data_IF_627913642688
#
_entry.id   IF_627913642688
#
_cell.length_a   1.000
_cell.length_b   1.000
_cell.length_c   1.000
_cell.angle_alpha   90.00
_cell.angle_beta   90.00
_cell.angle_gamma   90.00
#
_symmetry.space_group_name_H-M   'P 1'
#
loop_
_entity.id
_entity.type
_entity.pdbx_description
1 polymer ?
#
# COMPACT_ATOMS: atom_id res chain seq x y z
N UNK A 1 69.35 -23.65 -41.42
CA UNK A 1 69.17 -25.39 -41.20
C UNK A 1 67.41 -25.08 -40.37
N UNK A 2 66.10 -25.29 -41.10
CA UNK A 2 64.95 -25.53 -40.87
C UNK A 2 64.62 -26.96 -40.82
N UNK A 3 63.88 -27.41 -39.60
CA UNK A 3 63.65 -28.85 -40.02
C UNK A 3 61.85 -28.47 -39.95
N UNK A 4 61.39 -29.31 -40.85
CA UNK A 4 59.97 -29.55 -41.85
C UNK A 4 58.93 -29.65 -40.37
N UNK A 5 57.92 -29.24 -40.22
CA UNK A 5 56.52 -29.14 -39.74
C UNK A 5 55.94 -30.53 -40.52
N UNK A 6 55.38 -31.72 -39.02
CA UNK A 6 54.63 -32.95 -40.02
C UNK A 6 53.04 -32.21 -40.12
N UNK A 7 52.38 -32.10 -41.23
CA UNK A 7 50.74 -31.68 -41.06
C UNK A 7 50.22 -33.49 -40.80
N UNK A 8 49.18 -33.10 -40.34
CA UNK A 8 48.64 -34.34 -39.41
C UNK A 8 47.04 -33.79 -39.77
N UNK A 9 46.30 -34.43 -41.01
CA UNK A 9 45.68 -34.62 -41.15
C UNK A 9 44.47 -35.42 -39.98
N UNK A 10 43.33 -34.71 -39.61
CA UNK A 10 42.62 -35.32 -38.52
C UNK A 10 40.99 -34.76 -39.16
N UNK A 11 40.56 -35.55 -40.20
CA UNK A 11 39.12 -35.55 -40.25
C UNK A 11 38.47 -36.46 -39.26
N UNK A 12 37.82 -35.19 -38.27
CA UNK A 12 36.89 -35.97 -37.40
C UNK A 12 35.51 -35.84 -38.01
N UNK A 13 34.95 -36.67 -38.78
CA UNK A 13 33.38 -36.58 -39.20
C UNK A 13 32.10 -37.04 -37.71
N UNK A 14 32.22 -35.89 -37.33
CA UNK A 14 30.68 -36.54 -36.31
C UNK A 14 29.18 -36.07 -36.84
N UNK A 15 29.11 -36.51 -37.49
CA UNK A 15 27.41 -36.88 -37.61
C UNK A 15 27.29 -37.22 -35.89
N UNK A 16 26.04 -36.57 -35.28
CA UNK A 16 24.99 -36.85 -34.19
C UNK A 16 24.12 -35.89 -33.84
N UNK A 17 23.32 -36.01 -34.68
CA UNK A 17 21.88 -34.90 -34.40
C UNK A 17 21.50 -35.86 -33.09
N UNK A 18 21.58 -35.00 -32.13
CA UNK A 18 21.05 -35.08 -31.01
C UNK A 18 19.52 -34.45 -31.11
N UNK A 19 18.26 -35.18 -31.02
CA UNK A 19 17.09 -34.89 -31.36
C UNK A 19 16.89 -33.96 -30.40
N UNK A 20 15.96 -32.53 -30.15
CA UNK A 20 15.59 -31.16 -29.57
C UNK A 20 15.11 -32.52 -28.32
N UNK A 21 15.78 -31.53 -27.62
CA UNK A 21 15.29 -31.84 -25.88
C UNK A 21 14.19 -30.23 -26.07
N UNK A 22 12.88 -30.51 -25.95
CA UNK A 22 11.82 -29.61 -26.17
C UNK A 22 12.12 -28.94 -24.71
N UNK A 23 13.18 -27.79 -24.44
CA UNK A 23 13.09 -26.75 -23.18
C UNK A 23 12.04 -26.02 -23.44
N UNK A 24 11.48 -26.41 -22.38
CA UNK A 24 9.67 -25.72 -22.01
C UNK A 24 10.15 -24.67 -21.83
N UNK A 25 10.07 -23.38 -22.86
CA UNK A 25 9.88 -22.55 -23.33
C UNK A 25 9.03 -21.80 -22.09
N UNK A 26 9.40 -21.82 -20.64
CA UNK A 26 8.67 -21.18 -19.24
C UNK A 26 8.44 -19.40 -19.93
N UNK A 27 7.48 -19.00 -20.52
CA UNK A 27 7.48 -17.97 -21.36
C UNK A 27 7.38 -16.93 -20.61
N UNK A 28 7.95 -16.03 -20.09
CA UNK A 28 8.29 -15.36 -18.93
C UNK A 28 7.21 -14.01 -19.42
N UNK A 29 6.45 -13.86 -18.21
CA UNK A 29 4.91 -12.67 -18.78
C UNK A 29 5.37 -11.62 -19.40
N UNK A 30 4.96 -11.61 -20.88
CA UNK A 30 4.76 -10.70 -21.90
C UNK A 30 5.34 -9.22 -21.04
N UNK A 31 5.87 -8.56 -21.32
CA UNK A 31 6.16 -6.61 -21.03
C UNK A 31 4.56 -6.24 -20.68
N UNK A 32 3.69 -6.67 -22.21
CA UNK A 32 2.52 -5.77 -21.55
C UNK A 32 2.18 -6.00 -20.31
N UNK A 33 2.03 -7.32 -19.88
CA UNK A 33 1.16 -7.93 -18.81
C UNK A 33 2.28 -7.40 -17.32
N UNK A 34 3.11 -7.05 -17.82
CA UNK A 34 3.82 -6.51 -16.41
C UNK A 34 3.57 -5.26 -16.29
N UNK A 35 3.44 -4.44 -17.26
CA UNK A 35 3.09 -3.21 -17.56
C UNK A 35 1.91 -2.81 -16.89
N UNK A 36 1.00 -3.59 -17.47
CA UNK A 36 -0.47 -3.80 -16.82
C UNK A 36 -0.96 -3.69 -15.60
N UNK A 37 0.08 -4.93 -14.60
CA UNK A 37 -0.03 -4.99 -13.28
C UNK A 37 0.37 -3.88 -12.64
N UNK A 38 1.77 -3.27 -12.99
CA UNK A 38 2.21 -2.22 -12.48
C UNK A 38 1.12 -1.27 -12.06
N UNK A 39 0.41 -0.56 -13.17
CA UNK A 39 0.00 0.63 -13.30
C UNK A 39 -1.52 -0.23 -12.79
N UNK A 40 -2.21 -1.04 -12.52
CA UNK A 40 -3.25 -1.46 -11.70
C UNK A 40 -2.32 -1.17 -9.98
N UNK A 41 -1.49 -1.95 -9.70
CA UNK A 41 -0.99 -1.77 -8.47
C UNK A 41 -1.04 0.08 -8.08
N UNK A 42 -0.36 0.72 -8.91
CA UNK A 42 -0.01 2.44 -8.62
C UNK A 42 -1.66 2.67 -8.55
N UNK A 43 -2.84 2.59 -9.51
CA UNK A 43 -3.63 2.68 -9.64
C UNK A 43 -4.60 2.25 -8.36
N UNK A 44 -4.45 1.08 -7.56
CA UNK A 44 -4.87 0.76 -6.26
C UNK A 44 -4.44 1.63 -4.40
N UNK A 45 -3.01 2.25 -5.24
CA UNK A 45 -2.62 2.74 -4.35
C UNK A 45 -2.97 4.20 -4.21
N UNK A 46 -2.83 4.68 -5.32
CA UNK A 46 -3.21 5.84 -5.30
C UNK A 46 -5.12 5.90 -4.81
N UNK A 47 -5.82 4.96 -5.19
CA UNK A 47 -7.10 5.15 -4.41
C UNK A 47 -6.92 5.12 -2.79
N UNK A 48 -5.96 4.15 -2.20
CA UNK A 48 -5.82 4.45 -1.31
C UNK A 48 -5.36 5.63 -0.49
N UNK A 49 -4.58 6.44 -0.84
CA UNK A 49 -4.42 7.68 -0.36
C UNK A 49 -5.44 8.75 -0.72
N UNK A 50 -6.23 8.67 -2.10
CA UNK A 50 -7.25 9.01 -1.89
C UNK A 50 -8.41 8.98 -0.73
N UNK A 51 -8.53 7.74 -0.27
CA UNK A 51 -9.71 7.12 0.88
C UNK A 51 -8.77 8.18 1.92
N UNK A 52 -7.67 8.11 2.55
CA UNK A 52 -6.91 8.75 3.55
C UNK A 52 -7.20 10.39 3.07
N UNK A 53 -7.35 10.76 2.20
CA UNK A 53 -7.65 12.26 1.72
C UNK A 53 -9.04 12.76 2.01
N UNK A 54 -10.37 11.91 1.16
CA UNK A 54 -11.37 12.12 1.56
C UNK A 54 -11.86 11.44 3.63
N UNK A 55 -11.12 10.88 4.15
CA UNK A 55 -11.23 10.21 5.34
C UNK A 55 -10.76 11.56 6.76
N UNK A 56 -10.30 12.44 6.02
CA UNK A 56 -9.78 14.22 6.68
C UNK A 56 -11.27 14.84 6.77
N UNK A 57 -11.88 14.60 5.55
CA UNK A 57 -13.28 15.76 5.44
C UNK A 57 -14.44 15.10 6.18
N UNK A 58 -14.38 13.55 6.68
CA UNK A 58 -15.64 13.18 7.14
C UNK A 58 -16.15 13.05 8.35
N UNK A 59 -16.62 12.82 8.79
CA UNK A 59 -17.36 12.68 10.64
C UNK A 59 -16.41 11.19 11.09
N UNK A 60 -15.29 11.33 11.91
CA UNK A 60 -14.97 10.26 12.48
C UNK A 60 -15.66 9.61 13.76
N UNK A 61 -16.24 10.50 14.42
CA UNK A 61 -17.11 10.47 15.56
C UNK A 61 -18.36 10.92 15.65
N UNK A 62 -19.59 10.26 16.11
CA UNK A 62 -20.84 11.02 16.61
C UNK A 62 -20.67 11.01 18.17
N UNK A 63 -20.95 12.06 19.10
CA UNK A 63 -21.47 12.01 20.19
C UNK A 63 -23.08 11.86 20.58
N UNK A 64 -23.13 10.75 21.01
CA UNK A 64 -24.66 11.01 21.54
C UNK A 64 -25.30 10.81 23.26
N UNK A 65 -26.53 11.36 23.52
CA UNK A 65 -26.81 11.49 24.57
C UNK A 65 -27.33 10.01 25.16
N UNK A 66 -27.42 9.45 25.50
CA UNK A 66 -27.46 7.92 26.14
C UNK A 66 -29.16 8.23 27.04
N UNK A 67 -29.68 9.47 27.27
CA UNK A 67 -31.29 9.64 27.87
C UNK A 67 -31.85 9.68 26.35
N UNK A 68 -31.57 10.29 25.55
CA UNK A 68 -32.37 11.23 24.71
C UNK A 68 -31.97 10.67 22.88
N UNK A 69 -30.63 9.57 23.32
CA UNK A 69 -30.26 9.42 21.73
C UNK A 69 -30.43 9.79 20.61
N UNK A 70 -30.24 11.96 21.38
CA UNK A 70 -29.41 12.70 20.23
C UNK A 70 -28.05 12.85 19.74
N UNK A 71 -27.98 13.45 18.58
CA UNK A 71 -26.49 13.61 18.68
C UNK A 71 -26.39 14.64 18.81
N UNK A 72 -25.25 15.10 20.01
CA UNK A 72 -24.62 16.45 20.76
C UNK A 72 -23.80 16.80 20.22
N UNK A 73 -23.03 16.57 19.64
CA UNK A 73 -21.45 16.51 18.49
C UNK A 73 -21.29 15.63 17.96
N UNK A 74 -20.36 16.17 16.68
CA UNK A 74 -19.92 15.17 15.88
C UNK A 74 -18.66 15.61 15.44
N UNK A 75 -17.39 14.62 15.26
CA UNK A 75 -16.15 15.50 15.32
C UNK A 75 -15.39 14.53 13.64
N UNK A 76 -14.95 15.20 13.28
CA UNK A 76 -14.10 15.13 12.29
C UNK A 76 -12.93 14.62 12.35
N UNK A 77 -12.61 13.97 11.14
CA UNK A 77 -11.12 13.04 11.60
C UNK A 77 -9.68 14.48 11.04
N UNK A 78 -9.86 15.30 10.58
CA UNK A 78 -9.11 16.41 10.00
C UNK A 78 -9.02 17.35 11.57
N UNK A 79 -10.49 17.44 12.16
CA UNK A 79 -10.59 18.48 13.43
C UNK A 79 -9.69 17.95 14.33
N UNK A 80 -9.57 16.20 14.76
CA UNK A 80 -9.08 15.81 15.60
C UNK A 80 -7.99 15.08 15.78
N UNK A 81 -7.47 15.30 14.55
CA UNK A 81 -5.49 15.05 14.40
C UNK A 81 -4.95 16.07 14.06
N UNK A 82 -5.44 17.42 13.34
CA UNK A 82 -4.86 18.56 13.09
C UNK A 82 -4.35 18.54 11.35
N UNK A 83 -5.03 17.99 11.05
CA UNK A 83 -5.05 17.40 9.41
C UNK A 83 -3.73 16.23 9.30
N UNK A 84 -3.45 16.01 10.07
CA UNK A 84 -2.51 14.64 10.27
C UNK A 84 -2.27 13.80 8.67
N UNK A 85 -3.57 13.41 8.39
CA UNK A 85 -3.45 12.05 7.43
C UNK A 85 -2.94 12.85 6.64
N UNK A 86 -3.36 14.16 5.86
CA UNK A 86 -3.64 14.84 4.76
C UNK A 86 -1.52 14.74 4.23
N UNK A 87 -0.92 15.48 4.88
CA UNK A 87 0.63 15.18 4.59
C UNK A 87 1.02 13.24 4.30
N UNK A 88 0.29 12.50 5.33
CA UNK A 88 0.50 11.13 4.85
C UNK A 88 -0.09 10.99 3.82
N UNK A 89 -1.33 10.99 3.24
CA UNK A 89 -1.70 10.99 1.75
C UNK A 89 -1.18 11.40 0.48
N UNK A 90 -0.68 12.63 0.41
CA UNK A 90 0.27 13.33 0.10
C UNK A 90 1.62 12.75 -0.13
N UNK A 91 2.10 12.48 0.63
CA UNK A 91 3.38 11.85 0.57
C UNK A 91 2.99 10.65 0.00
N UNK A 92 2.23 9.26 0.60
CA UNK A 92 2.05 8.52 -0.01
C UNK A 92 1.63 8.38 -2.02
N UNK A 93 0.66 9.37 -2.11
CA UNK A 93 0.65 9.53 -3.09
C UNK A 93 1.93 9.89 -4.52
N UNK A 94 2.71 10.68 -3.34
CA UNK A 94 3.94 10.70 -4.67
C UNK A 94 5.17 9.77 -4.38
N UNK A 95 4.92 9.29 -3.26
CA UNK A 95 5.76 7.50 -3.45
C UNK A 95 5.32 6.63 -4.48
N UNK A 96 3.54 6.54 -4.17
CA UNK A 96 3.39 5.91 -5.00
C UNK A 96 3.83 6.08 -6.96
N UNK A 97 3.95 7.59 -7.31
CA UNK A 97 4.00 8.18 -8.45
C UNK A 97 5.46 8.04 -8.90
N UNK A 98 5.93 7.80 -7.67
CA UNK A 98 7.96 7.74 -7.90
C UNK A 98 7.65 6.47 -8.33
N UNK A 99 7.66 5.50 -7.09
CA UNK A 99 7.71 3.76 -7.85
C UNK A 99 7.26 3.37 -8.96
N UNK A 100 5.94 4.06 -9.27
CA UNK A 100 5.76 3.93 -11.06
C UNK A 100 5.85 4.53 -11.94
N UNK A 101 7.11 5.70 -12.06
CA UNK A 101 7.95 6.18 -12.91
C UNK A 101 8.95 5.78 -12.95
N UNK A 102 9.84 5.44 -12.08
CA UNK A 102 11.38 5.28 -11.94
C UNK A 102 11.13 3.41 -11.39
N UNK A 103 10.31 2.80 -11.34
CA UNK A 103 10.28 1.52 -11.01
C UNK A 103 11.30 1.38 -9.33
N UNK A 104 10.68 1.83 -8.22
CA UNK A 104 12.17 1.63 -7.55
C UNK A 104 11.16 1.54 -6.35
N UNK A 105 12.04 0.70 -5.82
CA UNK A 105 10.99 -0.62 -4.56
C UNK A 105 11.46 0.15 -3.36
N UNK A 106 12.33 1.21 -2.76
CA UNK A 106 12.15 2.13 -1.89
C UNK A 106 10.57 2.78 -1.65
N UNK A 107 10.71 3.38 -2.88
CA UNK A 107 9.29 4.03 -2.99
C UNK A 107 7.84 3.31 -2.26
N UNK A 108 7.86 2.06 -2.66
CA UNK A 108 7.02 1.55 -2.55
C UNK A 108 7.25 0.74 -0.99
N UNK A 109 8.51 0.41 -0.51
CA UNK A 109 8.69 0.18 1.11
C UNK A 109 7.85 1.90 1.81
N UNK A 110 8.30 3.01 1.42
CA UNK A 110 8.01 3.96 1.94
C UNK A 110 6.23 4.26 2.04
N UNK A 111 5.70 3.84 0.57
CA UNK A 111 4.22 3.27 0.99
C UNK A 111 3.93 2.66 1.91
N UNK A 112 4.09 1.60 2.06
CA UNK A 112 3.90 0.76 2.99
C UNK A 112 3.95 1.13 4.32
N UNK A 113 5.48 1.53 4.49
CA UNK A 113 5.40 2.46 6.26
C UNK A 113 4.77 3.36 6.39
N UNK A 114 3.92 4.10 5.56
CA UNK A 114 2.74 5.66 5.64
C UNK A 114 1.88 4.58 5.59
N UNK A 115 1.34 3.29 5.08
CA UNK A 115 0.36 2.55 5.00
C UNK A 115 -0.16 2.23 7.04
N UNK A 116 1.15 1.49 7.16
CA UNK A 116 1.88 1.40 8.66
C UNK A 116 1.25 2.49 9.18
N UNK A 117 1.69 3.25 9.44
CA UNK A 117 1.54 4.46 10.12
C UNK A 117 0.41 5.13 10.45
N UNK A 118 -0.63 5.10 9.45
CA UNK A 118 -1.99 5.36 8.86
C UNK A 118 -3.13 4.40 9.68
N UNK A 119 -2.29 3.24 9.57
CA UNK A 119 -3.23 2.03 10.58
C UNK A 119 -2.94 2.42 11.78
N UNK A 120 -1.67 2.62 11.85
CA UNK A 120 -1.63 2.70 13.48
C UNK A 120 -2.77 3.62 14.06
N UNK A 121 -2.50 5.49 13.40
CA UNK A 121 -3.40 6.32 13.79
C UNK A 121 -4.67 5.72 14.24
N UNK A 122 -5.40 5.25 13.19
CA UNK A 122 -6.55 4.67 13.31
C UNK A 122 -6.68 4.00 14.28
N UNK A 123 -6.26 2.96 14.76
CA UNK A 123 -6.35 1.32 15.23
C UNK A 123 -5.51 2.12 17.03
N UNK A 124 -4.67 3.07 17.00
CA UNK A 124 -4.35 2.99 18.03
C UNK A 124 -4.62 4.31 18.78
N UNK A 125 -5.14 6.08 18.07
CA UNK A 125 -5.98 6.92 18.04
C UNK A 125 -7.09 7.22 18.45
N UNK A 126 -7.75 6.61 17.35
CA UNK A 126 -9.26 6.94 16.74
C UNK A 126 -10.04 5.62 17.23
N UNK A 127 -9.67 4.82 17.54
CA UNK A 127 -10.54 3.63 17.77
C UNK A 127 -11.13 3.26 19.42
N UNK A 128 -10.10 3.75 20.01
CA UNK A 128 -10.50 4.24 21.59
C UNK A 128 -11.22 4.91 21.86
N UNK A 129 -11.20 6.40 21.18
CA UNK A 129 -11.68 7.53 21.70
C UNK A 129 -13.43 7.31 21.09
N UNK A 130 -13.51 6.42 19.52
CA UNK A 130 -14.78 6.26 19.21
C UNK A 130 -15.90 5.05 19.86
N UNK A 131 -15.14 4.74 20.88
CA UNK A 131 -15.86 3.59 21.85
C UNK A 131 -16.03 4.53 23.05
N UNK A 132 -15.14 5.40 23.37
CA UNK A 132 -15.20 6.12 24.79
C UNK A 132 -16.98 6.64 25.18
N UNK A 133 -16.80 6.48 26.57
CA UNK A 133 -18.30 7.06 27.10
C UNK A 133 -17.82 7.55 28.37
N UNK A 134 -18.55 8.83 28.74
CA UNK A 134 -18.60 9.68 30.07
C UNK A 134 -19.32 10.51 30.25
N UNK A 135 -19.89 11.33 31.26
CA UNK A 135 -20.36 12.33 32.06
C UNK A 135 -20.38 13.86 30.94
N UNK A 136 -20.66 13.96 29.95
CA UNK A 136 -21.14 15.70 29.54
C UNK A 136 -21.87 16.30 30.21
N UNK A 137 -21.69 17.77 30.46
CA UNK A 137 -22.88 18.63 30.86
C UNK A 137 -21.78 20.02 32.21
N UNK A 138 -22.56 20.73 32.39
CA UNK A 138 -21.99 21.66 33.06
C UNK A 138 -23.05 21.65 34.54
N UNK A 139 -22.31 22.18 35.65
CA UNK A 139 -23.33 22.41 36.78
C UNK A 139 -24.50 23.07 36.89
N UNK A 140 -24.42 23.60 35.54
CA UNK A 140 -25.39 24.89 35.61
C UNK A 140 -26.66 24.30 34.47
N UNK A 141 -26.18 23.26 33.91
CA UNK A 141 -27.16 22.56 32.96
C UNK A 141 -27.62 21.08 33.28
N UNK A 142 -27.00 20.46 34.44
CA UNK A 142 -26.88 18.96 34.57
C UNK A 142 -25.72 18.41 33.74
N UNK A 143 -25.85 17.13 34.34
CA UNK A 143 -24.59 15.74 33.79
C UNK A 143 -25.84 15.29 32.78
N UNK A 144 -24.97 14.71 31.71
CA UNK A 144 -25.92 13.50 30.87
C UNK A 144 -25.29 12.68 30.36
N UNK A 145 -25.34 11.57 30.40
CA UNK A 145 -24.39 10.38 29.99
C UNK A 145 -23.97 10.46 28.47
N UNK A 146 -23.02 10.65 28.05
CA UNK A 146 -22.85 10.40 26.47
C UNK A 146 -22.26 9.21 26.32
N UNK A 147 -22.19 8.63 24.59
CA UNK A 147 -21.36 7.77 24.21
C UNK A 147 -20.50 8.13 22.91
N UNK A 148 -19.70 7.88 22.39
CA UNK A 148 -19.11 7.71 21.20
C UNK A 148 -19.23 6.85 20.69
N UNK A 149 -19.47 7.27 19.13
CA UNK A 149 -20.15 5.73 18.23
C UNK A 149 -18.93 5.84 16.71
N UNK A 150 -18.44 5.28 16.27
CA UNK A 150 -18.08 5.22 14.98
C UNK A 150 -18.83 5.84 13.78
N UNK A 151 -17.82 6.65 13.18
CA UNK A 151 -18.69 7.28 12.11
C UNK A 151 -17.63 6.70 10.73
N UNK A 152 -18.06 7.16 9.64
CA UNK A 152 -17.73 6.84 8.46
C UNK A 152 -16.35 6.93 7.90
N UNK A 153 -15.60 8.05 8.36
CA UNK A 153 -14.19 8.60 8.57
C UNK A 153 -13.68 7.40 9.11
N UNK A 154 -13.58 6.90 10.23
CA UNK A 154 -12.71 5.74 11.05
C UNK A 154 -12.71 4.65 9.65
N UNK A 155 -13.94 4.26 9.25
CA UNK A 155 -14.06 3.18 8.49
C UNK A 155 -13.10 3.23 7.00
N UNK A 156 -13.03 4.91 6.21
CA UNK A 156 -12.52 5.34 5.18
C UNK A 156 -10.77 5.00 5.29
N UNK A 157 -10.31 5.83 6.98
CA UNK A 157 -9.06 6.03 6.96
C UNK A 157 -8.59 4.16 7.01
N UNK A 158 -9.00 3.66 7.77
CA UNK A 158 -8.70 2.14 8.41
C UNK A 158 -8.79 1.17 6.67
N UNK A 159 -9.65 2.10 6.18
CA UNK A 159 -9.67 1.04 4.63
C UNK A 159 -8.50 1.31 3.46
N UNK A 160 -7.97 2.93 3.48
CA UNK A 160 -7.26 3.84 2.69
C UNK A 160 -5.93 3.27 3.55
N UNK A 161 -5.65 3.12 4.39
CA UNK A 161 -4.24 2.30 5.47
C UNK A 161 -4.60 0.71 4.78
N UNK A 162 -5.07 0.37 4.79
CA UNK A 162 -5.09 -1.20 4.28
C UNK A 162 -4.73 -1.50 2.61
N UNK A 163 -5.65 -0.25 1.76
CA UNK A 163 -5.49 -0.69 0.42
C UNK A 163 -3.84 -0.17 0.26
N UNK A 164 -3.28 0.74 0.79
CA UNK A 164 -1.79 1.40 0.92
C UNK A 164 -0.76 0.06 0.91
N UNK A 165 -1.50 -0.71 2.20
CA UNK A 165 -0.59 -1.76 2.71
C UNK A 165 -0.76 -3.03 1.31
N UNK A 166 -1.36 -3.15 1.02
CA UNK A 166 -2.02 -4.30 -0.33
C UNK A 166 -0.82 -4.04 -1.00
N UNK A 167 -1.52 -2.66 -1.73
CA UNK A 167 -0.88 -2.00 -2.90
C UNK A 167 0.79 -2.20 -2.88
N UNK A 168 1.34 -1.66 -1.74
CA UNK A 168 2.81 -1.97 -1.50
C UNK A 168 3.26 -3.39 -0.97
N UNK A 169 2.52 -3.68 -0.62
CA UNK A 169 2.88 -5.06 -0.78
C UNK A 169 3.09 -6.31 -1.79
N UNK A 170 2.06 -5.83 -2.81
CA UNK A 170 1.80 -6.80 -4.19
C UNK A 170 3.35 -6.11 -5.06
N UNK A 171 3.30 -4.76 -5.00
CA UNK A 171 4.30 -4.40 -5.85
C UNK A 171 5.75 -4.82 -5.26
N UNK A 172 5.99 -4.73 -4.07
CA UNK A 172 6.99 -5.15 -3.40
C UNK A 172 7.53 -6.95 -4.02
N UNK A 173 6.29 -8.06 -4.37
CA UNK A 173 6.68 -9.30 -4.29
C UNK A 173 7.19 -9.04 -6.02
N UNK A 174 6.23 -8.27 -6.57
CA UNK A 174 6.31 -7.92 -8.01
C UNK A 174 7.83 -7.42 -8.88
N UNK A 175 8.04 -6.79 -7.48
CA UNK A 175 9.64 -5.63 -7.33
C UNK A 175 10.92 -7.18 -7.46
N UNK A 176 10.73 -7.30 -6.24
CA UNK A 176 11.91 -8.45 -5.82
C UNK A 176 12.43 -9.83 -6.74
N UNK A 177 11.54 -10.44 -7.37
CA UNK A 177 11.97 -10.91 -8.14
C UNK A 177 12.88 -10.94 -9.37
N UNK A 178 12.71 -9.46 -9.73
CA UNK A 178 14.10 -9.22 -10.28
C UNK A 178 15.06 -9.00 -9.71
N UNK A 179 15.97 -8.99 -8.69
CA UNK A 179 16.65 -8.69 -8.18
C UNK A 179 17.57 -10.35 -7.83
N UNK A 180 17.11 -10.96 -8.04
CA UNK A 180 17.04 -12.58 -7.61
C UNK A 180 18.10 -13.28 -9.34
N UNK A 181 17.81 -12.42 -10.48
CA UNK A 181 18.02 -13.26 -11.91
C UNK A 181 19.56 -12.29 -12.33
N UNK A 182 20.34 -11.18 -11.37
CA UNK A 182 21.39 -10.87 -11.42
C UNK A 182 22.53 -10.84 -11.12
N UNK A 183 22.48 -11.64 -10.00
CA UNK A 183 23.72 -12.90 -9.56
C UNK A 183 24.05 -13.65 -9.99
#
# INVERSE_FOLDING_TARGET
>A
MNPARPEADTEYSRAGGTPGGDSGSSRAPSSALRSRVATAVAGVGALGAALLVVAEFTPLLTVRSSASNRVIDTVSTGSHHSYALLPIAVLAGLMIWLAWRAENWLALAATGALGVIALLIALLGDLPDAQAGGLIGSPARGFAFASAIPAPGLYLETLGAIVLLISAGIGLLLGGSRQSGRG
#
